data_IF_892974222267
#
_entry.id   IF_892974222267
#
_cell.length_a   1.000
_cell.length_b   1.000
_cell.length_c   1.000
_cell.angle_alpha   90.00
_cell.angle_beta   90.00
_cell.angle_gamma   90.00
#
_symmetry.space_group_name_H-M   'P 1'
#
loop_
_entity.id
_entity.type
_entity.pdbx_description
1 polymer ?
#
# COMPACT_ATOMS: atom_id res chain seq x y z
N UNK A 1 -21.81 -2.90 -22.26
CA UNK A 1 -20.66 -3.02 -22.08
C UNK A 1 -19.69 -2.50 -21.70
N UNK A 2 -19.93 -1.09 -21.77
CA UNK A 2 -19.34 0.18 -20.68
C UNK A 2 -19.80 -0.32 -19.04
N UNK A 3 -20.86 -0.65 -18.90
CA UNK A 3 -21.37 -0.94 -17.13
C UNK A 3 -20.64 -2.01 -16.84
N UNK A 4 -20.68 -3.12 -16.95
CA UNK A 4 -20.02 -4.42 -17.04
C UNK A 4 -18.36 -4.43 -16.53
N UNK A 5 -18.07 -3.14 -17.56
CA UNK A 5 -16.14 -2.46 -16.98
C UNK A 5 -16.56 -1.51 -15.58
N UNK A 6 -17.34 -1.13 -15.42
CA UNK A 6 -17.59 0.06 -14.36
C UNK A 6 -17.59 -0.78 -13.10
N UNK A 7 -18.05 -2.08 -13.25
CA UNK A 7 -18.49 -2.97 -12.03
C UNK A 7 -16.96 -3.75 -11.90
N UNK A 8 -16.45 -4.16 -12.73
CA UNK A 8 -15.12 -5.19 -13.17
C UNK A 8 -13.96 -4.47 -12.00
N UNK A 9 -14.28 -3.30 -12.53
CA UNK A 9 -12.97 -2.37 -11.72
C UNK A 9 -12.86 -2.64 -9.85
N UNK A 10 -13.70 -2.11 -9.00
CA UNK A 10 -13.83 -2.75 -7.95
C UNK A 10 -14.31 -4.14 -7.68
N UNK A 11 -14.48 -4.69 -8.36
CA UNK A 11 -14.37 -6.38 -8.49
C UNK A 11 -12.91 -6.47 -8.22
N UNK A 12 -12.15 -6.13 -9.25
CA UNK A 12 -10.71 -6.81 -9.07
C UNK A 12 -10.26 -6.22 -7.86
N UNK A 13 -10.27 -5.05 -7.57
CA UNK A 13 -9.96 -3.93 -5.76
C UNK A 13 -10.23 -5.57 -4.69
N UNK A 14 -11.61 -5.91 -4.77
CA UNK A 14 -11.64 -7.09 -3.80
C UNK A 14 -10.77 -8.01 -3.96
N UNK A 15 -10.97 -8.82 -5.16
CA UNK A 15 -9.96 -9.52 -5.08
C UNK A 15 -8.41 -9.40 -4.87
N UNK A 16 -7.93 -8.49 -5.41
CA UNK A 16 -6.59 -8.10 -4.88
C UNK A 16 -6.04 -8.02 -3.04
N UNK A 17 -7.63 -7.27 -2.69
CA UNK A 17 -7.34 -7.16 -0.96
C UNK A 17 -7.77 -8.51 -0.61
N UNK A 18 -7.93 -9.50 -0.81
CA UNK A 18 -8.22 -10.46 -0.29
C UNK A 18 -6.88 -11.52 -0.79
N UNK A 19 -6.57 -11.54 -1.66
CA UNK A 19 -5.25 -11.99 -2.12
C UNK A 19 -4.06 -11.43 -0.90
N UNK A 20 -4.03 -10.25 -1.33
CA UNK A 20 -2.92 -9.05 -0.20
C UNK A 20 -2.89 -10.32 1.22
N UNK A 21 -4.20 -10.03 2.24
CA UNK A 21 -4.59 -10.88 3.21
C UNK A 21 -4.04 -11.64 3.06
N UNK A 22 -4.34 -12.54 2.12
CA UNK A 22 -4.05 -14.47 2.53
C UNK A 22 -2.21 -14.24 2.82
N UNK A 23 -1.50 -13.57 1.34
CA UNK A 23 -0.50 -13.63 1.59
C UNK A 23 0.08 -12.49 2.39
N UNK A 24 0.06 -11.61 3.13
CA UNK A 24 0.66 -11.38 4.50
C UNK A 24 0.55 -12.53 5.50
N UNK A 25 -0.91 -13.05 5.61
CA UNK A 25 -1.29 -13.99 6.90
C UNK A 25 -0.04 -15.21 6.57
N UNK A 26 0.32 -15.73 5.35
CA UNK A 26 1.04 -16.56 4.95
C UNK A 26 2.79 -15.90 5.22
N UNK A 27 2.58 -14.64 4.71
CA UNK A 27 4.10 -13.88 4.91
C UNK A 27 4.24 -13.92 6.77
N UNK A 28 3.96 -13.45 7.26
CA UNK A 28 3.65 -13.16 8.77
C UNK A 28 4.08 -14.50 9.72
N UNK A 29 3.74 -15.89 8.81
CA UNK A 29 3.78 -16.95 9.84
C UNK A 29 5.18 -17.39 9.74
N UNK A 30 5.80 -16.95 8.30
CA UNK A 30 7.18 -17.09 8.46
C UNK A 30 8.36 -16.77 9.28
N UNK A 31 9.17 -18.06 9.72
CA UNK A 31 10.25 -17.51 10.64
C UNK A 31 10.92 -16.16 10.42
N UNK A 32 10.94 -15.64 11.85
CA UNK A 32 11.43 -14.06 11.67
C UNK A 32 12.97 -14.02 11.92
N UNK A 33 13.58 -15.34 12.40
CA UNK A 33 14.99 -15.54 12.39
C UNK A 33 15.32 -15.66 14.41
N UNK A 34 16.77 -15.37 14.66
CA UNK A 34 17.09 -14.93 15.97
C UNK A 34 16.62 -13.15 16.02
N UNK A 35 16.84 -13.19 17.93
CA UNK A 35 15.96 -12.02 18.51
C UNK A 35 16.83 -10.58 18.07
N UNK A 36 18.27 -10.81 17.47
CA UNK A 36 18.96 -9.82 16.88
C UNK A 36 18.28 -9.18 15.58
N UNK A 37 17.86 -10.09 15.06
CA UNK A 37 17.26 -10.05 13.32
C UNK A 37 15.84 -9.34 13.99
N UNK A 38 15.24 -9.89 14.93
CA UNK A 38 13.66 -9.28 14.94
C UNK A 38 14.24 -7.97 15.76
N UNK A 39 14.58 -7.69 16.76
CA UNK A 39 15.58 -5.97 17.13
C UNK A 39 15.50 -5.49 15.69
N UNK A 40 16.57 -5.68 15.16
CA UNK A 40 16.87 -4.68 13.71
C UNK A 40 15.78 -4.86 13.09
N UNK A 41 15.10 -5.84 12.60
CA UNK A 41 13.52 -5.77 12.01
C UNK A 41 12.54 -4.55 12.47
N UNK A 42 12.31 -4.60 13.71
CA UNK A 42 11.81 -3.52 14.53
C UNK A 42 12.30 -1.85 14.41
N UNK A 43 13.38 -1.91 14.86
CA UNK A 43 14.25 -0.62 14.00
C UNK A 43 14.09 0.08 12.46
N UNK A 44 14.18 -1.01 11.64
CA UNK A 44 13.69 -0.78 10.56
C UNK A 44 12.48 -0.40 10.07
N UNK A 45 10.97 -1.13 10.86
CA UNK A 45 9.95 -0.87 10.39
C UNK A 45 9.73 0.79 11.61
N UNK A 46 10.09 0.59 12.29
CA UNK A 46 9.69 2.09 13.36
C UNK A 46 10.50 3.27 12.33
N UNK A 47 11.61 3.37 11.91
CA UNK A 47 11.59 3.90 10.42
C UNK A 47 11.08 4.33 9.29
N UNK A 48 10.69 3.42 9.04
CA UNK A 48 10.15 3.14 7.68
C UNK A 48 8.24 3.85 7.85
N UNK A 49 8.02 3.62 9.20
CA UNK A 49 6.59 4.69 9.90
C UNK A 49 6.77 5.64 10.20
N UNK A 50 8.28 6.08 10.73
CA UNK A 50 8.48 7.43 10.71
C UNK A 50 8.58 8.18 9.53
N UNK A 51 9.58 7.82 8.41
CA UNK A 51 9.40 8.12 7.21
C UNK A 51 8.04 8.67 6.31
N UNK A 52 7.15 7.22 6.14
CA UNK A 52 5.52 7.43 6.37
C UNK A 52 4.66 8.36 6.52
N UNK A 53 4.70 8.68 8.01
CA UNK A 53 4.24 9.56 8.46
C UNK A 53 4.86 11.43 8.14
N UNK A 54 6.14 11.50 7.78
CA UNK A 54 6.42 12.86 7.33
C UNK A 54 6.04 13.01 6.08
N UNK A 55 5.98 11.96 4.86
CA UNK A 55 5.87 12.00 3.83
C UNK A 55 4.08 12.30 3.76
N UNK A 56 3.23 11.47 4.46
CA UNK A 56 1.79 11.57 4.47
C UNK A 56 1.47 13.07 5.21
N UNK A 57 2.25 13.37 6.04
CA UNK A 57 1.77 14.77 6.66
C UNK A 57 2.18 16.29 5.29
N UNK A 58 3.61 15.98 4.15
CA UNK A 58 3.23 17.00 2.81
C UNK A 58 2.10 16.32 2.03
N UNK A 59 2.03 15.24 1.71
CA UNK A 59 0.86 15.05 0.83
C UNK A 59 -0.63 15.16 1.11
N UNK A 60 -0.83 15.41 2.51
CA UNK A 60 -2.07 15.62 3.14
C UNK A 60 -2.58 17.36 2.40
N UNK A 61 -1.42 18.42 2.61
CA UNK A 61 -1.31 19.47 2.47
C UNK A 61 -1.35 20.00 1.11
N UNK A 62 -1.16 19.13 0.24
CA UNK A 62 -0.81 18.95 -1.36
C UNK A 62 -2.20 18.27 -1.92
N UNK A 63 -2.56 17.31 -1.09
CA UNK A 63 -4.09 17.03 -1.46
C UNK A 63 -5.36 17.89 -1.35
N UNK A 64 -5.17 18.07 0.06
CA UNK A 64 -6.39 19.51 0.07
C UNK A 64 -6.02 20.62 -0.66
N UNK A 65 -4.75 21.07 -1.29
CA UNK A 65 -4.66 22.34 -1.98
C UNK A 65 -5.32 22.23 -3.59
N UNK A 66 -4.91 20.36 -3.79
CA UNK A 66 -5.60 20.48 -5.74
C UNK A 66 -7.38 20.24 -5.39
N UNK A 67 -7.45 19.42 -4.11
CA UNK A 67 -8.88 18.88 -3.93
C UNK A 67 -9.75 20.55 -3.84
N UNK A 68 -9.32 21.71 -3.19
CA UNK A 68 -9.52 23.03 -3.32
C UNK A 68 -9.84 23.79 -4.53
N UNK A 69 -8.81 23.89 -5.20
CA UNK A 69 -8.83 23.88 -6.45
C UNK A 69 -9.73 23.25 -7.53
N UNK A 70 -9.74 21.63 -7.65
CA UNK A 70 -10.65 21.07 -8.37
C UNK A 70 -11.97 21.51 -7.89
N UNK A 71 -12.70 21.43 -6.31
CA UNK A 71 -14.05 22.36 -5.84
C UNK A 71 -14.51 23.61 -6.60
N UNK A 72 -13.65 24.31 -6.29
CA UNK A 72 -13.75 25.83 -7.30
C UNK A 72 -13.79 25.88 -8.68
N UNK A 73 -13.17 24.98 -9.62
CA UNK A 73 -13.04 24.37 -10.76
C UNK A 73 -14.58 24.10 -11.22
N UNK A 74 -14.93 23.49 -10.60
CA UNK A 74 -16.32 22.46 -10.49
C UNK A 74 -17.36 23.41 -10.14
N UNK A 75 -17.37 24.48 -9.44
CA UNK A 75 -18.16 24.90 -9.09
C UNK A 75 -18.37 26.49 -10.21
N UNK A 76 -17.20 26.91 -10.74
CA UNK A 76 -16.82 27.60 -11.71
C UNK A 76 -17.32 27.54 -13.34
N UNK A 77 -17.33 25.83 -13.76
CA UNK A 77 -17.30 25.50 -14.74
C UNK A 77 -18.72 24.47 -14.46
N UNK A 78 -20.05 24.66 -15.92
CA UNK A 78 -21.24 24.33 -15.96
C UNK A 78 -21.26 22.66 -16.23
N UNK A 79 -19.56 22.42 -17.11
CA UNK A 79 -19.38 20.95 -17.46
C UNK A 79 -18.52 20.30 -16.44
N UNK A 80 -18.53 20.51 -15.45
CA UNK A 80 -17.46 20.44 -14.26
C UNK A 80 -18.76 19.87 -12.93
N UNK A 81 -18.27 19.19 -11.74
CA UNK A 81 -18.99 18.80 -10.93
C UNK A 81 -18.16 18.52 -9.85
N UNK A 82 -18.61 19.40 -8.54
CA UNK A 82 -17.74 19.31 -7.30
C UNK A 82 -17.53 17.74 -6.71
N UNK A 83 -18.23 16.85 -7.40
CA UNK A 83 -17.93 15.53 -7.10
C UNK A 83 -16.40 15.17 -7.41
N UNK A 84 -16.09 15.63 -8.23
CA UNK A 84 -14.59 15.26 -9.07
C UNK A 84 -13.72 15.68 -7.68
N UNK A 85 -13.69 16.64 -6.93
CA UNK A 85 -12.80 17.03 -5.65
C UNK A 85 -13.38 15.82 -4.39
N UNK A 86 -14.47 15.40 -4.38
CA UNK A 86 -14.79 14.48 -3.53
C UNK A 86 -13.74 12.87 -3.66
N UNK A 87 -14.41 12.65 -5.52
CA UNK A 87 -13.63 11.52 -6.06
C UNK A 87 -12.29 11.86 -5.69
N UNK A 88 -11.57 12.67 -5.52
CA UNK A 88 -10.26 12.96 -5.49
C UNK A 88 -9.59 12.42 -4.21
N UNK A 89 -10.31 13.15 -3.14
CA UNK A 89 -9.98 12.85 -1.86
C UNK A 89 -10.58 11.63 -1.38
N UNK A 90 -11.46 11.10 -1.83
CA UNK A 90 -11.61 9.07 -1.49
C UNK A 90 -10.10 8.88 -2.15
N UNK A 91 -9.96 8.65 -3.53
CA UNK A 91 -8.94 7.77 -3.77
C UNK A 91 -7.59 8.42 -3.46
N UNK A 92 -6.85 9.69 -2.84
CA UNK A 92 -5.98 9.83 -2.18
C UNK A 92 -6.09 9.06 -0.69
N UNK A 93 -7.50 8.60 -0.27
CA UNK A 93 -6.89 7.87 1.36
C UNK A 93 -6.49 6.49 0.62
N UNK A 94 -7.93 6.09 -0.16
CA UNK A 94 -7.69 4.74 -0.58
C UNK A 94 -5.80 4.67 -1.23
N UNK A 95 -5.45 5.42 -1.26
CA UNK A 95 -3.92 5.23 -1.76
C UNK A 95 -2.89 5.21 -0.17
N UNK A 96 -3.21 6.15 0.08
CA UNK A 96 -2.58 6.21 1.08
C UNK A 96 -2.90 5.15 2.33
N UNK A 97 -3.82 4.63 2.33
CA UNK A 97 -4.37 3.27 3.20
C UNK A 97 -3.30 2.11 2.42
N UNK A 98 -3.55 2.37 0.87
CA UNK A 98 -2.74 0.98 0.02
C UNK A 98 -1.28 1.13 0.37
N UNK A 99 -0.26 2.49 0.58
CA UNK A 99 0.93 2.49 0.97
C UNK A 99 1.20 2.15 2.39
N UNK A 100 0.63 2.52 3.41
CA UNK A 100 0.44 2.39 4.44
C UNK A 100 0.33 0.47 5.24
N UNK A 101 -0.57 0.04 4.34
CA UNK A 101 -0.48 -1.51 4.39
C UNK A 101 0.61 -2.14 3.59
N UNK A 102 0.97 -1.71 2.09
CA UNK A 102 2.39 -2.15 1.65
C UNK A 102 3.72 -2.04 2.50
N UNK A 103 3.67 -0.96 2.63
CA UNK A 103 5.21 -0.58 3.71
C UNK A 103 4.85 -1.62 5.10
N UNK A 104 3.94 -1.70 5.71
CA UNK A 104 4.11 -2.63 6.80
C UNK A 104 4.41 -4.06 6.62
N UNK A 105 3.57 -4.41 4.94
CA UNK A 105 4.14 -5.95 5.07
C UNK A 105 5.47 -5.90 3.99
N UNK A 106 6.01 -4.93 3.43
CA UNK A 106 7.62 -5.05 2.90
C UNK A 106 8.17 -5.23 4.15
N UNK A 107 8.26 -4.11 5.21
CA UNK A 107 9.03 -4.09 6.52
C UNK A 107 8.98 -5.83 7.37
N UNK A 108 7.89 -6.42 7.39
CA UNK A 108 7.70 -7.69 7.87
C UNK A 108 8.61 -8.61 7.03
N UNK A 109 8.41 -8.88 5.65
CA UNK A 109 8.87 -9.77 5.12
C UNK A 109 10.47 -9.65 4.88
N UNK A 110 11.00 -8.48 4.97
CA UNK A 110 12.20 -8.43 5.12
C UNK A 110 12.83 -9.22 6.11
N UNK A 111 12.75 -8.96 7.20
CA UNK A 111 13.29 -9.93 8.10
C UNK A 111 13.38 -11.13 7.92
N UNK A 112 11.68 -11.99 7.27
CA UNK A 112 11.75 -13.17 6.60
C UNK A 112 12.43 -13.92 6.19
N UNK A 113 12.63 -12.68 5.04
CA UNK A 113 13.20 -13.05 3.60
C UNK A 113 14.61 -13.35 3.93
N UNK A 114 15.42 -12.51 4.87
CA UNK A 114 16.84 -13.00 5.35
C UNK A 114 16.81 -14.33 6.02
N UNK A 115 16.01 -14.24 6.65
CA UNK A 115 16.30 -15.22 7.26
C UNK A 115 15.96 -16.58 7.06
N UNK A 116 15.14 -16.91 5.79
CA UNK A 116 15.23 -17.57 4.58
C UNK A 116 15.91 -18.04 3.96
N UNK A 117 17.29 -16.85 3.63
CA UNK A 117 18.38 -16.76 2.89
C UNK A 117 19.40 -17.81 3.25
N UNK A 118 19.41 -17.86 4.87
CA UNK A 118 20.38 -18.69 5.85
C UNK A 118 20.10 -20.21 5.88
N UNK A 119 19.13 -20.66 5.10
CA UNK A 119 18.69 -21.90 4.57
C UNK A 119 18.81 -21.98 3.28
N UNK A 120 18.34 -21.55 2.24
CA UNK A 120 18.19 -22.19 1.31
C UNK A 120 18.03 -20.54 0.57
N UNK A 121 18.59 -20.04 -0.67
CA UNK A 121 18.47 -19.36 -1.92
C UNK A 121 16.92 -19.23 -2.75
N UNK A 122 16.35 -20.61 -3.00
CA UNK A 122 14.96 -20.49 -3.65
C UNK A 122 13.76 -20.15 -2.41
N UNK A 123 13.90 -20.94 -1.02
CA UNK A 123 13.47 -20.29 0.14
C UNK A 123 13.31 -19.09 0.26
N UNK A 124 14.06 -18.42 0.28
CA UNK A 124 14.61 -16.73 0.51
C UNK A 124 13.39 -16.12 -0.80
N UNK A 125 14.32 -16.40 -1.93
CA UNK A 125 13.26 -16.14 -3.09
C UNK A 125 11.56 -15.86 -3.14
N UNK A 126 11.11 -17.29 -2.80
CA UNK A 126 9.68 -17.28 -2.35
C UNK A 126 9.13 -16.68 -1.23
N UNK A 127 10.04 -16.00 -0.26
CA UNK A 127 9.16 -14.62 0.64
C UNK A 127 9.52 -13.49 0.29
N UNK A 128 10.60 -13.47 -0.58
CA UNK A 128 10.67 -12.22 -0.89
C UNK A 128 9.36 -11.87 -2.10
N UNK A 129 9.49 -12.67 -3.01
CA UNK A 129 8.39 -12.46 -4.10
C UNK A 129 7.17 -12.45 -3.61
N UNK A 130 6.84 -13.36 -2.49
CA UNK A 130 5.50 -13.18 -1.98
C UNK A 130 5.04 -11.79 -1.24
N UNK A 131 6.22 -11.45 -0.78
CA UNK A 131 6.04 -10.11 0.01
C UNK A 131 6.05 -9.14 -0.62
N UNK A 132 6.96 -8.87 -2.47
CA UNK A 132 6.83 -7.68 -3.48
C UNK A 132 5.59 -7.90 -4.38
N UNK A 133 5.19 -8.98 -4.23
CA UNK A 133 3.96 -9.07 -5.38
C UNK A 133 2.84 -8.32 -4.99
N UNK A 134 3.14 -7.36 -4.20
CA UNK A 134 2.10 -6.59 -3.55
C UNK A 134 2.77 -4.71 -3.97
N UNK A 135 3.54 -4.44 -4.33
CA UNK A 135 4.14 -3.43 -4.40
C UNK A 135 3.70 -3.20 -6.04
N UNK A 136 4.12 -3.83 -6.92
CA UNK A 136 3.41 -3.90 -8.16
C UNK A 136 1.73 -3.97 -8.98
N UNK A 137 1.35 -4.40 -8.11
CA UNK A 137 -0.26 -4.54 -7.69
C UNK A 137 -1.09 -2.60 -7.66
N UNK A 138 -0.18 -1.70 -7.44
CA UNK A 138 -1.01 -0.65 -6.78
C UNK A 138 -0.28 0.51 -8.09
N UNK A 139 0.41 0.01 -9.32
CA UNK A 139 0.57 1.16 -10.15
C UNK A 139 -0.45 0.99 -11.47
#
# INVERSE_FOLDING_TARGET
MIQNLLYAVPAMGIVGLLFTLIKFNWVSRQDAGNDRMKEISQFIAEGAMAFLKAEYRILTYFVLLVALLLGLMGYSDPNSHWSISLAFIIGALFSALAGFIGMKIATRANVRTAQAARTSLSKALQVSFTGRSEEHTSE
#
